data_IF_927038804013
#
_entry.id   IF_927038804013
#
_cell.length_a   1.000
_cell.length_b   1.000
_cell.length_c   1.000
_cell.angle_alpha   90.00
_cell.angle_beta   90.00
_cell.angle_gamma   90.00
#
_symmetry.space_group_name_H-M   'P 1'
#
loop_
_entity.id
_entity.type
_entity.pdbx_description
1 polymer ?
#
# COMPACT_ATOMS: atom_id res chain seq x y z
N UNK A 1 -17.60 7.91 7.93
CA UNK A 1 -16.50 7.03 9.02
C UNK A 1 -17.44 6.32 10.02
N UNK A 2 -18.82 6.98 10.59
CA UNK A 2 -19.24 6.84 11.62
C UNK A 2 -20.58 5.50 11.34
N UNK A 3 -20.76 5.58 10.12
CA UNK A 3 -21.86 4.55 9.67
C UNK A 3 -21.06 3.13 9.83
N UNK A 4 -19.65 2.81 8.91
CA UNK A 4 -18.85 1.46 9.03
C UNK A 4 -18.44 1.40 10.84
N UNK A 5 -17.64 2.50 11.32
CA UNK A 5 -17.60 2.16 12.98
C UNK A 5 -18.32 1.44 14.02
N UNK A 6 -19.82 1.94 13.27
CA UNK A 6 -21.21 1.49 14.37
C UNK A 6 -21.08 0.22 13.85
N UNK A 7 -21.45 0.11 12.32
CA UNK A 7 -21.72 -1.87 12.02
C UNK A 7 -20.78 -2.25 12.80
N UNK A 8 -19.18 -2.28 13.03
CA UNK A 8 -17.99 -2.82 13.63
C UNK A 8 -18.51 -2.95 15.25
N UNK A 9 -19.15 -1.96 15.94
CA UNK A 9 -19.37 -1.66 17.03
C UNK A 9 -20.76 -1.75 17.53
N UNK A 10 -21.62 -2.12 17.37
CA UNK A 10 -22.91 -2.17 17.78
C UNK A 10 -23.45 -1.85 19.04
N UNK A 11 -22.41 -1.93 19.93
CA UNK A 11 -22.68 -2.05 21.41
C UNK A 11 -22.12 -0.48 21.96
N UNK A 12 -21.71 0.00 20.99
CA UNK A 12 -20.62 1.25 21.11
C UNK A 12 -22.17 2.65 21.34
N UNK A 13 -21.78 3.43 22.22
CA UNK A 13 -22.84 4.50 22.32
C UNK A 13 -22.51 5.52 20.94
N UNK A 14 -23.35 6.15 21.10
CA UNK A 14 -23.35 7.01 20.30
C UNK A 14 -21.96 8.14 20.00
N UNK A 15 -21.73 8.66 20.96
CA UNK A 15 -20.62 9.20 21.73
C UNK A 15 -18.92 8.56 21.30
N UNK A 16 -18.87 7.17 21.35
CA UNK A 16 -18.23 6.75 21.43
C UNK A 16 -17.75 6.74 19.81
N UNK A 17 -18.42 6.50 19.02
CA UNK A 17 -18.62 6.15 17.78
C UNK A 17 -18.07 7.31 17.08
N UNK A 18 -18.49 8.45 17.51
CA UNK A 18 -18.53 10.20 17.19
C UNK A 18 -16.70 10.15 17.49
N UNK A 19 -16.56 10.37 18.62
CA UNK A 19 -14.64 10.31 19.25
C UNK A 19 -13.98 9.33 18.22
N UNK A 20 -14.73 8.20 18.63
CA UNK A 20 -13.65 7.11 17.44
C UNK A 20 -13.74 7.47 15.93
N UNK A 21 -14.28 7.95 15.22
CA UNK A 21 -14.65 8.38 14.37
C UNK A 21 -13.52 10.06 13.67
N UNK A 22 -13.88 10.44 15.07
CA UNK A 22 -13.10 12.21 14.73
C UNK A 22 -11.63 11.36 14.78
N UNK A 23 -11.17 10.81 15.55
CA UNK A 23 -9.82 10.11 15.47
C UNK A 23 -8.71 9.77 14.51
N UNK A 24 -9.80 8.93 13.37
CA UNK A 24 -9.41 8.59 12.26
C UNK A 24 -9.12 9.55 11.28
N UNK A 25 -10.11 10.67 11.52
CA UNK A 25 -10.39 12.24 10.82
C UNK A 25 -9.02 12.68 11.21
N UNK A 26 -8.75 12.96 11.86
CA UNK A 26 -7.41 14.33 12.24
C UNK A 26 -6.59 13.41 11.87
N UNK A 27 -5.96 11.99 12.02
CA UNK A 27 -5.14 11.48 11.26
C UNK A 27 -4.80 11.46 10.13
N UNK A 28 -5.81 11.80 9.28
CA UNK A 28 -5.83 11.96 7.77
C UNK A 28 -5.80 13.53 7.74
N UNK A 29 -5.44 14.55 8.61
CA UNK A 29 -5.25 15.57 8.62
C UNK A 29 -6.73 16.60 8.35
N UNK A 30 -7.58 15.59 8.30
CA UNK A 30 -9.22 16.54 8.04
C UNK A 30 -9.76 17.17 9.97
N UNK A 31 -9.50 18.37 9.83
CA UNK A 31 -9.56 18.93 11.23
C UNK A 31 -10.27 20.43 10.68
N UNK A 32 -10.37 21.23 11.63
CA UNK A 32 -10.92 22.94 11.22
C UNK A 32 -12.69 22.79 10.66
N UNK A 33 -13.42 21.82 11.23
CA UNK A 33 -14.65 21.49 10.72
C UNK A 33 -14.35 21.22 9.66
N UNK A 34 -13.57 20.30 8.32
CA UNK A 34 -13.98 19.67 7.61
C UNK A 34 -14.49 18.42 7.98
N UNK A 35 -14.40 18.03 8.76
CA UNK A 35 -15.22 16.50 9.47
C UNK A 35 -16.18 16.46 9.24
N UNK A 36 -17.12 17.87 9.43
CA UNK A 36 -18.67 17.88 9.44
C UNK A 36 -18.88 18.42 7.88
N UNK A 37 -18.17 18.71 7.08
CA UNK A 37 -19.00 19.20 5.75
C UNK A 37 -18.88 17.68 5.46
N UNK A 38 -20.46 18.28 3.96
CA UNK A 38 -21.02 16.86 3.50
C UNK A 38 -20.00 16.48 2.07
N UNK A 39 -20.05 15.28 1.69
CA UNK A 39 -19.19 14.86 0.59
C UNK A 39 -19.01 15.88 -0.68
N UNK A 40 -20.08 16.35 -1.38
CA UNK A 40 -19.96 17.52 -1.81
C UNK A 40 -19.48 18.89 -1.68
N UNK A 41 -18.72 19.15 -0.69
CA UNK A 41 -18.48 20.11 0.20
C UNK A 41 -16.85 20.01 0.21
N UNK A 42 -16.19 18.73 -0.22
CA UNK A 42 -14.97 18.18 0.18
C UNK A 42 -14.17 17.94 -1.21
N UNK A 43 -13.24 18.38 -0.98
CA UNK A 43 -12.22 18.44 -2.39
C UNK A 43 -12.01 17.07 -2.88
N UNK A 44 -11.48 16.91 -4.23
CA UNK A 44 -11.10 15.41 -4.56
C UNK A 44 -10.11 14.43 -3.49
N UNK A 45 -9.07 15.00 -2.75
CA UNK A 45 -8.40 15.02 -2.16
C UNK A 45 -8.82 14.85 -0.34
N UNK A 46 -9.55 15.33 -0.46
CA UNK A 46 -10.47 15.30 0.99
C UNK A 46 -11.24 14.51 1.09
N UNK A 47 -12.01 13.98 0.39
CA UNK A 47 -12.84 12.94 0.15
C UNK A 47 -12.06 11.27 0.04
N UNK A 48 -10.75 11.67 -0.41
CA UNK A 48 -9.86 10.14 -0.45
C UNK A 48 -9.42 10.02 1.17
N UNK A 49 -8.81 11.00 1.73
CA UNK A 49 -8.66 10.88 2.84
C UNK A 49 -9.39 10.44 4.07
N UNK A 50 -10.84 10.75 3.72
CA UNK A 50 -12.29 10.28 4.14
C UNK A 50 -11.81 8.66 4.10
N UNK A 51 -11.83 8.49 2.52
CA UNK A 51 -12.11 6.89 2.43
C UNK A 51 -11.12 6.04 3.06
N UNK A 52 -9.83 6.92 3.22
CA UNK A 52 -8.60 5.97 3.64
C UNK A 52 -8.97 6.16 5.23
N UNK A 53 -9.53 7.42 6.23
CA UNK A 53 -9.69 7.34 7.45
C UNK A 53 -11.56 6.10 7.86
N UNK A 54 -12.42 6.30 6.99
CA UNK A 54 -13.26 5.29 7.09
C UNK A 54 -12.59 3.65 6.86
N UNK A 55 -11.61 3.51 5.79
CA UNK A 55 -11.26 1.93 5.88
C UNK A 55 -10.08 1.80 7.24
N UNK A 56 -9.64 2.88 7.94
CA UNK A 56 -8.67 2.12 9.11
C UNK A 56 -9.46 2.10 10.48
N UNK A 57 -10.99 3.25 10.20
CA UNK A 57 -11.56 3.28 11.35
C UNK A 57 -11.90 2.12 12.00
N UNK A 58 -12.56 0.95 11.42
CA UNK A 58 -13.00 -0.19 11.26
C UNK A 58 -12.03 -1.29 11.97
N UNK A 59 -11.28 -1.12 12.10
CA UNK A 59 -9.91 -1.77 12.39
C UNK A 59 -9.73 -2.65 11.68
N UNK A 60 -9.64 -3.35 10.47
CA UNK A 60 -9.79 -4.32 9.64
C UNK A 60 -8.52 -5.51 10.24
N UNK A 61 -8.57 -6.76 10.38
CA UNK A 61 -7.07 -7.73 10.14
C UNK A 61 -6.40 -7.27 9.03
N UNK A 62 -6.99 -7.59 7.57
CA UNK A 62 -6.63 -7.13 6.68
C UNK A 62 -7.20 -5.90 5.53
N UNK A 63 -6.23 -4.87 5.34
CA UNK A 63 -7.01 -3.67 5.03
C UNK A 63 -7.05 -4.02 3.14
N UNK A 64 -7.57 -3.97 2.14
CA UNK A 64 -7.54 -3.91 0.89
C UNK A 64 -7.97 -2.61 0.25
N UNK A 65 -6.23 -2.43 -0.42
CA UNK A 65 -6.46 -0.98 -1.25
C UNK A 65 -6.52 -1.05 -2.67
N UNK A 66 -7.02 -0.83 -3.36
CA UNK A 66 -7.11 -0.84 -5.13
C UNK A 66 -6.69 0.73 -5.34
N UNK A 67 -5.42 0.85 -5.84
CA UNK A 67 -5.06 1.82 -6.93
C UNK A 67 -5.60 3.31 -5.89
N UNK A 68 -4.88 3.73 -4.54
CA UNK A 68 -5.47 3.94 -3.87
C UNK A 68 -5.00 5.44 -3.99
N UNK A 69 -4.08 6.03 -4.62
CA UNK A 69 -3.63 7.33 -4.99
C UNK A 69 -3.50 8.15 -6.55
N UNK A 70 -4.26 6.65 -7.23
CA UNK A 70 -4.31 6.97 -8.72
C UNK A 70 -4.93 8.50 -9.22
N UNK A 71 -5.92 8.81 -8.75
CA UNK A 71 -7.06 10.02 -9.09
C UNK A 71 -5.99 11.55 -8.68
N UNK A 72 -4.91 11.53 -7.58
CA UNK A 72 -4.16 12.14 -7.07
C UNK A 72 -3.92 13.19 -7.52
N UNK A 73 -3.17 14.49 -7.87
CA UNK A 73 -1.89 15.21 -7.97
C UNK A 73 -0.49 14.97 -7.08
N UNK A 74 0.18 14.99 -7.54
CA UNK A 74 1.59 14.52 -7.46
C UNK A 74 2.01 15.07 -5.58
N UNK A 75 1.36 16.54 -5.03
CA UNK A 75 1.41 17.08 -3.98
C UNK A 75 0.88 16.28 -3.44
N UNK A 76 -0.72 16.35 -3.74
CA UNK A 76 -1.34 15.67 -2.67
C UNK A 76 -1.35 14.01 -2.63
N UNK A 77 -0.57 13.34 -3.77
CA UNK A 77 -0.51 12.01 -3.25
C UNK A 77 0.61 11.99 -2.62
N UNK A 78 1.64 12.51 -2.18
CA UNK A 78 2.49 12.89 -1.02
C UNK A 78 2.29 12.91 0.01
N UNK A 79 1.75 13.77 0.35
CA UNK A 79 0.85 14.46 1.36
C UNK A 79 0.07 12.91 1.85
N UNK A 80 -0.67 12.67 1.52
CA UNK A 80 -1.65 11.27 1.70
C UNK A 80 -0.96 10.12 1.97
N UNK A 81 -0.23 9.76 1.14
CA UNK A 81 0.79 8.58 1.63
C UNK A 81 1.91 8.61 3.11
N UNK A 82 2.02 9.72 3.32
CA UNK A 82 2.87 10.52 4.33
C UNK A 82 1.86 10.12 5.82
N UNK A 83 0.60 10.66 5.29
CA UNK A 83 -0.26 10.28 6.39
C UNK A 83 -1.25 8.79 6.53
N UNK A 84 -0.98 7.92 5.37
CA UNK A 84 -1.22 6.34 5.34
C UNK A 84 -0.36 5.69 5.96
N UNK A 85 1.31 5.90 5.90
CA UNK A 85 2.36 5.65 6.92
C UNK A 85 2.46 5.69 8.40
N UNK A 86 1.44 7.25 8.32
CA UNK A 86 1.59 7.55 9.89
C UNK A 86 0.29 6.79 11.14
N UNK A 87 -0.94 6.19 9.93
CA UNK A 87 -1.96 5.35 10.29
C UNK A 87 -1.89 4.62 10.22
N UNK A 88 -0.71 3.79 9.49
CA UNK A 88 -0.47 2.23 9.47
C UNK A 88 0.89 1.86 11.27
N UNK A 89 1.24 2.99 10.77
CA UNK A 89 2.71 2.62 12.04
C UNK A 89 1.76 3.07 13.37
N UNK A 90 0.87 3.44 13.69
CA UNK A 90 -0.03 3.27 14.95
C UNK A 90 -1.25 2.30 14.39
N UNK A 91 -1.64 1.62 14.06
CA UNK A 91 -3.08 1.17 13.84
C UNK A 91 -2.07 -0.68 13.75
N UNK A 92 -0.67 -0.68 13.19
CA UNK A 92 -0.35 -2.03 13.29
C UNK A 92 -1.21 -3.62 12.25
N UNK A 93 -2.27 -2.59 11.36
CA UNK A 93 -2.97 -4.00 10.07
C UNK A 93 -2.35 -4.44 8.93
N UNK A 94 -2.27 -5.05 8.47
CA UNK A 94 -1.69 -5.83 7.30
C UNK A 94 -2.68 -5.07 6.30
N UNK A 95 -1.53 -4.46 5.49
CA UNK A 95 -2.42 -4.03 4.32
C UNK A 95 -1.91 -4.51 3.27
N UNK A 96 -2.91 -4.75 2.18
CA UNK A 96 -2.03 -5.30 0.46
C UNK A 96 -2.78 -3.89 0.17
N UNK A 97 -2.17 -3.71 -1.17
CA UNK A 97 -2.06 -2.28 -1.87
C UNK A 97 -2.06 -2.96 -3.52
N UNK A 98 -3.33 -2.51 -4.33
CA UNK A 98 -2.13 -2.87 -6.17
C UNK A 98 -2.48 -1.09 -6.36
N UNK A 99 -1.13 -1.33 -6.80
CA UNK A 99 -0.53 0.01 -7.49
C UNK A 99 0.23 0.01 -8.73
N UNK A 100 0.10 0.53 -9.93
CA UNK A 100 1.20 0.24 -10.88
C UNK A 100 2.41 1.55 -10.52
N UNK A 101 2.68 2.39 -9.60
CA UNK A 101 3.96 3.31 -9.53
C UNK A 101 4.71 2.13 -8.50
N UNK A 102 5.79 2.32 -9.11
CA UNK A 102 7.00 1.27 -8.71
C UNK A 102 7.62 2.16 -7.48
N UNK A 103 7.59 3.72 -7.34
CA UNK A 103 8.02 4.43 -6.56
C UNK A 103 7.42 4.19 -4.59
N UNK A 104 6.25 4.48 -5.30
CA UNK A 104 4.70 4.31 -4.44
C UNK A 104 5.01 3.00 -3.27
N UNK A 105 5.21 1.78 -4.22
CA UNK A 105 5.23 0.58 -4.09
C UNK A 105 6.19 -0.09 -3.10
N UNK A 106 7.72 0.71 -3.26
CA UNK A 106 8.98 0.66 -2.77
C UNK A 106 8.88 1.32 -1.04
N UNK A 107 8.43 2.77 -1.38
CA UNK A 107 8.08 3.46 -0.45
C UNK A 107 7.20 2.75 1.05
N UNK A 108 6.29 2.43 0.63
CA UNK A 108 4.86 1.95 1.41
C UNK A 108 5.27 0.34 1.69
N UNK A 109 5.63 -0.65 1.01
CA UNK A 109 5.53 -2.17 1.53
C UNK A 109 6.94 -2.48 2.33
N UNK A 110 6.69 -3.64 2.61
CA UNK A 110 7.67 -4.28 2.48
C UNK A 110 8.00 -5.78 2.08
N UNK A 111 6.73 -5.98 1.03
CA UNK A 111 7.18 -7.21 0.00
C UNK A 111 6.30 -6.59 -1.27
N UNK A 112 6.52 -6.79 -2.24
CA UNK A 112 6.48 -6.61 -3.41
C UNK A 112 5.92 -7.64 -4.31
N UNK A 113 4.45 -8.28 -4.69
CA UNK A 113 4.22 -9.21 -5.43
C UNK A 113 4.25 -8.95 -6.90
N UNK A 114 5.25 -9.05 -7.87
CA UNK A 114 5.05 -8.79 -9.28
C UNK A 114 4.17 -10.23 -9.95
N UNK A 115 3.13 -9.58 -10.86
CA UNK A 115 1.84 -10.35 -11.84
C UNK A 115 2.61 -10.51 -13.08
N UNK A 116 2.34 -12.02 -13.41
CA UNK A 116 2.48 -11.45 -14.94
C UNK A 116 1.35 -11.55 -15.96
N UNK A 117 1.21 -10.96 -16.93
CA UNK A 117 0.01 -10.57 -18.00
C UNK A 117 -0.46 -11.75 -18.08
N UNK A 118 -1.83 -11.27 -18.92
CA UNK A 118 -2.54 -12.15 -19.81
C UNK A 118 -3.62 -13.09 -18.73
N UNK A 119 -4.70 -14.03 -19.61
CA UNK A 119 -6.05 -14.72 -18.85
C UNK A 119 -5.63 -15.39 -17.62
N UNK A 120 -4.02 -15.89 -17.54
CA UNK A 120 -3.88 -16.77 -16.46
C UNK A 120 -2.43 -15.78 -15.77
N UNK A 121 -2.81 -14.66 -15.23
CA UNK A 121 -1.74 -14.03 -14.67
C UNK A 121 -1.63 -14.49 -13.30
N UNK A 122 -0.38 -14.86 -12.90
CA UNK A 122 -0.14 -15.08 -11.61
C UNK A 122 1.04 -14.46 -10.92
N UNK A 123 1.23 -14.76 -9.75
CA UNK A 123 2.28 -13.75 -9.02
C UNK A 123 3.48 -14.96 -9.42
N UNK A 124 4.03 -14.14 -9.80
CA UNK A 124 6.13 -14.48 -10.41
C UNK A 124 6.87 -14.37 -9.28
N UNK A 125 6.99 -13.08 -8.79
CA UNK A 125 8.04 -13.09 -8.23
C UNK A 125 7.36 -12.56 -6.86
N UNK A 126 8.18 -12.49 -5.66
CA UNK A 126 7.62 -11.57 -4.43
C UNK A 126 9.44 -11.29 -4.19
N UNK A 127 8.94 -9.73 -4.09
CA UNK A 127 10.55 -8.73 -3.53
C UNK A 127 10.01 -8.62 -2.54
N UNK A 128 11.31 -8.50 -1.67
CA UNK A 128 11.74 -7.97 -0.31
C UNK A 128 12.09 -6.80 -0.78
N UNK A 129 11.95 -5.55 -0.10
CA UNK A 129 11.70 -4.34 0.46
C UNK A 129 12.71 -4.42 1.18
N UNK A 130 14.08 -4.46 1.68
CA UNK A 130 14.98 -4.50 2.79
C UNK A 130 15.52 -2.77 2.85
N UNK A 131 14.70 -2.13 3.07
CA UNK A 131 14.57 -0.56 3.41
C UNK A 131 14.25 -0.19 4.86
N UNK A 132 14.78 0.01 5.56
CA UNK A 132 14.56 -0.01 7.36
C UNK A 132 13.38 1.49 7.61
N UNK A 133 12.61 1.10 7.94
CA UNK A 133 11.39 1.93 8.82
C UNK A 133 12.23 2.83 9.93
N UNK A 134 11.58 4.07 10.08
CA UNK A 134 10.68 4.34 9.06
C UNK A 134 10.93 4.95 7.56
N UNK A 135 10.40 4.92 6.71
CA UNK A 135 10.80 5.70 5.18
C UNK A 135 10.33 6.62 4.90
N UNK A 136 10.90 7.61 4.65
CA UNK A 136 10.61 9.16 4.05
C UNK A 136 11.34 9.44 2.49
N UNK A 137 9.96 10.14 1.88
CA UNK A 137 9.58 9.95 0.41
C UNK A 137 11.15 10.88 0.44
N UNK A 138 11.33 11.98 0.65
CA UNK A 138 12.71 12.85 0.59
C UNK A 138 14.39 11.89 0.69
N UNK A 139 14.29 10.80 1.42
CA UNK A 139 15.75 10.14 2.24
C UNK A 139 15.56 9.12 1.27
N UNK A 140 14.38 8.31 0.69
CA UNK A 140 14.49 7.00 0.36
C UNK A 140 14.88 6.21 -0.71
N UNK A 141 15.49 7.89 -1.63
CA UNK A 141 15.78 8.16 -2.48
C UNK A 141 17.50 7.80 -2.94
N UNK A 142 17.77 8.48 -1.66
CA UNK A 142 19.58 8.37 -1.25
C UNK A 142 19.59 6.87 -0.22
N UNK A 143 18.55 6.12 -0.15
CA UNK A 143 19.37 4.50 0.32
C UNK A 143 19.67 3.71 -0.99
N UNK A 144 20.90 2.99 -0.50
CA UNK A 144 21.53 2.28 -1.86
C UNK A 144 20.75 1.10 -2.21
N UNK A 145 19.32 0.53 -1.51
CA UNK A 145 18.82 -0.78 -1.84
C UNK A 145 17.66 0.37 -2.76
N UNK A 146 17.41 1.37 -2.72
CA UNK A 146 16.34 1.79 -3.25
C UNK A 146 16.12 1.45 -4.76
N UNK A 147 17.40 1.86 -5.20
CA UNK A 147 17.40 1.84 -6.82
C UNK A 147 17.85 0.32 -7.26
N UNK A 148 18.26 -0.12 -6.62
CA UNK A 148 18.54 -1.96 -6.98
C UNK A 148 16.91 -2.73 -6.97
N UNK A 149 16.22 -2.27 -5.91
CA UNK A 149 15.06 -2.87 -5.82
C UNK A 149 14.12 -2.37 -7.01
N UNK A 150 14.31 -0.78 -7.49
CA UNK A 150 13.62 0.26 -8.37
C UNK A 150 14.04 -0.65 -9.68
N UNK A 151 15.36 -1.03 -10.19
CA UNK A 151 15.75 -1.16 -11.15
C UNK A 151 15.29 -2.40 -11.58
N UNK A 152 15.42 -3.21 -10.83
CA UNK A 152 14.73 -4.76 -10.89
C UNK A 152 13.00 -5.03 -11.09
N UNK A 153 12.31 -4.12 -10.04
CA UNK A 153 10.95 -3.85 -10.61
C UNK A 153 10.86 -3.33 -11.88
N UNK A 154 11.52 -2.67 -12.49
CA UNK A 154 11.89 -1.86 -13.48
C UNK A 154 12.16 -2.87 -15.13
N UNK A 155 13.14 -3.48 -15.00
CA UNK A 155 13.81 -4.37 -15.92
C UNK A 155 12.21 -5.47 -16.31
N UNK A 156 11.60 -5.89 -14.01
CA UNK A 156 10.65 -6.88 -14.69
C UNK A 156 9.48 -6.26 -16.06
N UNK A 157 8.59 -5.35 -15.45
CA UNK A 157 7.54 -5.24 -15.87
C UNK A 157 7.79 -4.27 -17.49
N UNK A 158 9.55 -4.39 -17.81
CA UNK A 158 9.90 -3.44 -19.20
C UNK A 158 9.84 -4.89 -20.01
N UNK A 159 10.67 -6.56 -19.22
CA UNK A 159 10.64 -7.37 -20.06
C UNK A 159 9.19 -7.94 -20.07
N UNK A 160 7.96 -7.94 -19.27
CA UNK A 160 7.01 -8.53 -19.28
C UNK A 160 5.79 -7.34 -20.06
N UNK A 161 6.23 -6.24 -20.68
CA UNK A 161 5.70 -5.32 -21.75
C UNK A 161 5.83 -5.69 -22.96
N UNK A 162 7.33 -6.72 -23.29
CA UNK A 162 7.80 -6.69 -24.33
C UNK A 162 6.79 -8.02 -24.51
N UNK A 163 7.31 -8.77 -23.85
CA UNK A 163 6.41 -10.30 -23.67
C UNK A 163 4.92 -10.10 -24.82
N UNK A 164 4.32 -8.86 -24.16
CA UNK A 164 2.60 -8.93 -24.49
C UNK A 164 2.53 -8.70 -25.91
N UNK A 165 3.74 -7.79 -26.53
CA UNK A 165 3.64 -7.08 -27.91
C UNK A 165 4.25 -8.62 -29.04
N UNK A 166 4.50 -9.95 -28.11
CA UNK A 166 5.10 -10.60 -29.08
C UNK A 166 5.05 -12.13 -28.91
N UNK A 167 4.14 -12.87 -27.88
CA UNK A 167 4.19 -14.26 -27.63
C UNK A 167 2.96 -14.62 -26.56
N UNK A 168 2.22 -14.95 -26.45
CA UNK A 168 1.69 -15.76 -25.12
C UNK A 168 2.77 -16.80 -24.61
N UNK A 169 3.66 -16.74 -23.99
CA UNK A 169 4.07 -17.74 -23.27
C UNK A 169 3.57 -18.83 -22.04
N UNK A 170 3.46 -19.74 -22.75
CA UNK A 170 2.71 -21.04 -22.17
C UNK A 170 3.24 -21.07 -21.05
N UNK A 171 3.91 -20.51 -19.80
CA UNK A 171 4.81 -20.57 -18.70
C UNK A 171 3.85 -21.47 -17.87
N UNK A 172 4.48 -22.43 -17.30
CA UNK A 172 4.15 -23.55 -17.00
C UNK A 172 3.31 -23.27 -15.05
N UNK A 173 2.06 -23.28 -15.26
CA UNK A 173 0.95 -22.93 -13.71
C UNK A 173 1.40 -24.25 -13.13
N UNK A 174 1.67 -23.66 -11.74
CA UNK A 174 1.95 -24.56 -10.54
C UNK A 174 3.17 -24.26 -10.08
N UNK A 175 4.15 -23.43 -10.53
CA UNK A 175 5.17 -23.29 -9.44
C UNK A 175 5.14 -22.21 -8.44
N UNK A 176 5.28 -22.27 -7.23
CA UNK A 176 5.35 -21.06 -6.34
C UNK A 176 6.37 -19.79 -6.70
N UNK A 177 5.61 -18.68 -6.40
CA UNK A 177 6.41 -17.24 -6.43
C UNK A 177 7.94 -17.58 -5.93
N UNK A 178 8.83 -16.91 -7.03
CA UNK A 178 10.18 -16.92 -6.79
C UNK A 178 10.21 -15.32 -5.55
N UNK A 179 10.98 -15.99 -4.40
CA UNK A 179 11.37 -14.94 -3.61
C UNK A 179 12.62 -14.05 -3.94
N UNK A 180 12.73 -12.81 -4.19
CA UNK A 180 13.86 -11.89 -4.47
C UNK A 180 14.09 -10.89 -3.92
N UNK A 181 15.77 -10.76 -3.37
CA UNK A 181 16.36 -9.87 -2.29
C UNK A 181 17.05 -8.99 -3.09
N UNK A 182 16.76 -8.23 -4.13
CA UNK A 182 17.51 -7.35 -4.97
C UNK A 182 19.04 -6.16 -4.56
N UNK A 183 19.86 -7.08 -4.95
CA UNK A 183 21.44 -6.21 -4.20
C UNK A 183 21.54 -7.36 -2.99
N UNK A 184 21.51 -8.38 -2.07
CA UNK A 184 21.84 -8.93 -1.62
C UNK A 184 22.12 -10.43 -2.55
N UNK A 185 23.46 -10.91 -2.41
CA UNK A 185 24.21 -11.98 -2.91
C UNK A 185 23.46 -13.10 -2.26
N UNK A 186 23.17 -14.41 -3.25
CA UNK A 186 22.15 -15.34 -2.31
C UNK A 186 23.12 -15.64 -0.77
N UNK A 187 22.68 -15.21 0.17
CA UNK A 187 23.28 -16.05 1.52
C UNK A 187 22.28 -16.68 1.98
N UNK A 188 22.45 -18.09 2.25
CA UNK A 188 21.71 -19.19 3.24
C UNK A 188 20.70 -18.55 4.12
N UNK A 189 20.56 -17.38 4.87
CA UNK A 189 19.96 -17.38 6.07
C UNK A 189 18.48 -17.62 5.65
N UNK A 190 18.00 -17.98 6.68
CA UNK A 190 17.02 -18.41 7.29
C UNK A 190 16.14 -17.34 7.33
N UNK A 191 14.76 -17.05 6.85
CA UNK A 191 14.15 -15.84 6.67
C UNK A 191 13.95 -15.51 8.46
N UNK A 192 13.80 -14.44 8.43
CA UNK A 192 13.73 -13.86 9.95
C UNK A 192 12.34 -13.48 9.99
N UNK A 193 11.53 -14.48 10.08
CA UNK A 193 9.94 -13.84 10.40
C UNK A 193 9.58 -12.18 10.84
N UNK A 194 8.98 -11.21 10.03
CA UNK A 194 8.76 -10.17 10.52
C UNK A 194 8.01 -10.47 12.11
N UNK A 195 8.14 -9.53 13.07
CA UNK A 195 7.14 -9.68 14.09
C UNK A 195 6.27 -8.98 14.00
N UNK A 196 5.64 -7.72 12.99
CA UNK A 196 5.10 -7.02 12.47
C UNK A 196 3.94 -7.18 11.43
N UNK A 197 2.46 -6.83 11.15
CA UNK A 197 1.97 -7.21 10.18
C UNK A 197 2.50 -6.26 8.89
N UNK A 198 2.20 -6.62 7.76
CA UNK A 198 3.11 -6.72 6.56
C UNK A 198 2.16 -5.59 5.99
N UNK A 199 2.48 -4.55 4.96
CA UNK A 199 2.44 -3.83 4.22
C UNK A 199 2.79 -4.57 2.68
N UNK A 200 2.18 -5.06 2.01
CA UNK A 200 2.01 -5.85 1.06
C UNK A 200 1.70 -5.18 -0.42
N UNK A 201 2.68 -4.55 -1.40
CA UNK A 201 2.05 -4.32 -2.35
C UNK A 201 1.91 -5.18 -4.09
N UNK A 202 1.31 -5.02 -5.06
CA UNK A 202 0.77 -5.60 -6.35
C UNK A 202 1.54 -4.53 -6.83
N UNK A 203 2.39 -4.94 -7.63
CA UNK A 203 3.20 -3.73 -9.00
C UNK A 203 2.42 -5.10 -10.24
N UNK A 204 1.54 -4.40 -11.01
CA UNK A 204 1.33 -4.91 -12.42
C UNK A 204 1.42 -3.79 -13.24
#
# INVERSE_FOLDING_TARGET
VMFGVRARHPDWTRQQVIEHSEKYLKMVGLTGGAEHRKPAQLSGGMRQRVSIARAFAIQPQLLLLDEPFGALDALTRGTIQDELIRIWSATEQTVFMITHDVDEAILLSDRILLMTNGPYARVAESVVVDIPRPRNRAEIIHNQGYYKIRNHLVEFLARRSKELSGQSSRERSGEPPTTVRPGLVETDEPERQPTRPKLVSIAG
#
